data_IF_695808040888
#
_entry.id   IF_695808040888
#
_cell.length_a   1.000
_cell.length_b   1.000
_cell.length_c   1.000
_cell.angle_alpha   90.00
_cell.angle_beta   90.00
_cell.angle_gamma   90.00
#
_symmetry.space_group_name_H-M   'P 1'
#
loop_
_entity.id
_entity.type
_entity.pdbx_description
1 polymer ?
#
# COMPACT_ATOMS: atom_id res chain seq x y z
N UNK A 1 9.20 -10.41 -13.02
CA UNK A 1 9.86 -9.82 -11.97
C UNK A 1 9.83 -9.48 -11.29
N UNK A 2 10.96 -9.52 -10.60
CA UNK A 2 11.66 -9.56 -9.05
C UNK A 2 10.98 -8.66 -8.35
N UNK A 3 9.90 -8.21 -6.91
CA UNK A 3 9.36 -7.00 -6.81
C UNK A 3 10.82 -6.88 -5.70
N UNK A 4 11.21 -5.72 -6.03
CA UNK A 4 12.03 -4.90 -5.14
C UNK A 4 11.10 -4.63 -3.80
N UNK A 5 12.10 -5.65 -2.76
CA UNK A 5 11.54 -5.41 -1.27
C UNK A 5 11.25 -3.71 -0.85
N UNK A 6 9.57 -3.45 -0.43
CA UNK A 6 9.62 -2.21 -0.73
C UNK A 6 9.39 -2.35 1.75
N UNK A 7 9.83 -1.38 2.33
CA UNK A 7 9.73 -1.00 3.52
C UNK A 7 8.56 -1.19 4.44
N UNK A 8 8.11 -2.21 5.10
CA UNK A 8 7.33 -1.96 5.93
C UNK A 8 6.61 -0.75 5.98
N UNK A 9 7.21 0.15 6.46
CA UNK A 9 6.57 1.34 6.74
C UNK A 9 5.90 2.06 5.67
N UNK A 10 6.70 2.30 3.99
CA UNK A 10 6.65 2.42 3.03
C UNK A 10 4.95 2.38 2.51
N UNK A 11 4.26 0.78 2.83
CA UNK A 11 3.37 0.29 2.52
C UNK A 11 2.26 0.65 3.80
N UNK A 12 2.68 0.54 5.20
CA UNK A 12 1.75 0.94 6.05
C UNK A 12 1.14 2.62 5.50
N UNK A 13 2.22 3.46 5.27
CA UNK A 13 1.92 5.24 4.64
C UNK A 13 1.06 5.01 3.50
N UNK A 14 1.52 4.32 2.33
CA UNK A 14 0.54 4.01 0.96
C UNK A 14 -0.89 3.71 1.18
N UNK A 15 -1.18 2.78 2.34
CA UNK A 15 -2.36 2.39 2.52
C UNK A 15 -2.82 3.14 3.24
N UNK A 16 -2.93 4.16 4.45
CA UNK A 16 -2.76 5.29 5.12
C UNK A 16 -3.57 6.29 3.88
N UNK A 17 -2.92 6.31 3.08
CA UNK A 17 -3.26 7.05 2.20
C UNK A 17 -4.10 7.39 1.32
N UNK A 18 -4.29 5.66 0.56
CA UNK A 18 -5.70 5.13 0.20
C UNK A 18 -7.00 5.26 1.18
N UNK A 19 -7.12 5.29 2.65
CA UNK A 19 -7.94 4.70 3.43
C UNK A 19 -8.54 6.07 4.01
N UNK A 20 -7.20 6.87 4.23
CA UNK A 20 -7.40 8.29 5.23
C UNK A 20 -7.44 9.46 4.40
N UNK A 21 -7.13 9.55 2.88
CA UNK A 21 -6.64 10.60 1.95
C UNK A 21 -7.46 10.15 1.16
N UNK A 22 -8.11 9.43 0.85
CA UNK A 22 -8.86 8.89 -0.11
C UNK A 22 -8.27 8.79 -1.67
N UNK A 23 -7.03 8.76 -1.38
CA UNK A 23 -5.93 8.51 -2.69
C UNK A 23 -6.11 7.79 -3.49
N UNK A 24 -6.35 7.59 -4.90
CA UNK A 24 -6.43 6.74 -5.38
C UNK A 24 -4.94 5.15 -5.72
N UNK A 25 -5.27 4.54 -5.62
CA UNK A 25 -4.34 3.11 -5.18
C UNK A 25 -3.59 3.73 -5.92
N UNK A 26 -3.14 3.91 -7.09
CA UNK A 26 -2.31 4.32 -8.29
C UNK A 26 -1.53 5.01 -7.91
N UNK A 27 -1.94 6.45 -7.47
CA UNK A 27 -0.99 7.64 -7.27
C UNK A 27 -0.60 6.91 -5.64
N UNK A 28 -0.96 6.41 -4.71
CA UNK A 28 -0.59 6.21 -3.68
C UNK A 28 0.37 4.71 -3.38
N UNK A 29 0.60 4.14 -4.23
CA UNK A 29 1.57 3.19 -5.24
C UNK A 29 2.87 3.90 -5.77
N UNK A 30 2.85 4.77 -6.54
CA UNK A 30 3.21 5.31 -7.15
C UNK A 30 4.56 6.08 -6.18
N UNK A 31 3.64 7.22 -5.06
CA UNK A 31 4.34 8.20 -4.42
C UNK A 31 5.34 7.05 -3.10
N UNK A 32 4.49 5.98 -3.03
CA UNK A 32 5.53 5.06 -2.14
C UNK A 32 6.12 3.89 -2.58
N UNK A 33 6.79 3.76 -4.20
CA UNK A 33 6.96 2.76 -4.51
C UNK A 33 6.87 1.31 -4.35
N UNK A 34 5.42 0.90 -4.31
CA UNK A 34 4.83 -0.12 -4.11
C UNK A 34 4.52 -0.70 -5.23
N UNK A 35 4.51 -1.99 -5.68
CA UNK A 35 3.79 -2.38 -6.90
C UNK A 35 2.28 -2.06 -6.30
N UNK A 36 1.48 -1.50 -7.47
CA UNK A 36 0.32 -1.15 -7.66
C UNK A 36 -0.79 -2.68 -7.24
N UNK A 37 -0.66 -3.43 -7.77
CA UNK A 37 -0.80 -4.67 -7.01
C UNK A 37 -1.14 -5.35 -5.94
N UNK A 38 0.20 -5.01 -5.84
CA UNK A 38 0.05 -5.53 -3.94
C UNK A 38 -0.62 -4.43 -2.91
N UNK A 39 -0.40 -3.30 -3.34
CA UNK A 39 -1.20 -2.07 -2.32
C UNK A 39 -2.57 -2.43 -2.53
N UNK A 40 -3.28 -2.55 -3.93
CA UNK A 40 -4.72 -3.04 -4.38
C UNK A 40 -5.06 -4.23 -3.48
N UNK A 41 -4.50 -5.43 -3.50
CA UNK A 41 -4.77 -6.51 -2.71
C UNK A 41 -4.61 -6.20 -1.41
N UNK A 42 -3.79 -5.39 -0.86
CA UNK A 42 -3.98 -5.43 0.61
C UNK A 42 -4.97 -3.74 0.75
N UNK A 43 -5.07 -2.96 0.13
CA UNK A 43 -6.78 -1.84 0.58
C UNK A 43 -7.52 -2.66 0.03
N UNK A 44 -7.87 -4.02 -0.77
CA UNK A 44 -8.98 -4.64 -1.02
C UNK A 44 -9.53 -5.84 -0.13
N UNK A 45 -8.45 -6.47 0.50
CA UNK A 45 -8.22 -7.40 1.34
C UNK A 45 -8.66 -7.02 2.60
N UNK A 46 -9.61 -7.53 3.37
CA UNK A 46 -9.74 -7.13 4.70
C UNK A 46 -9.25 -7.21 5.84
N UNK A 47 -7.54 -7.75 5.16
CA UNK A 47 -6.74 -7.97 6.17
C UNK A 47 -6.17 -6.69 7.27
N UNK A 48 -6.59 -6.76 8.13
CA UNK A 48 -5.99 -5.53 8.96
C UNK A 48 -4.66 -5.60 8.98
N UNK A 49 -4.03 -4.97 8.79
CA UNK A 49 -2.50 -4.76 8.69
C UNK A 49 -1.91 -4.57 10.59
N UNK A 50 -1.98 -5.65 11.46
CA UNK A 50 -2.08 -5.28 12.82
C UNK A 50 -0.70 -4.64 12.87
N UNK A 51 -1.11 -3.45 13.32
CA UNK A 51 0.16 -2.94 14.23
C UNK A 51 0.25 -3.11 15.76
N UNK A 52 1.32 -4.60 15.92
CA UNK A 52 1.44 -5.25 17.01
C UNK A 52 2.81 -4.71 17.06
#
# INVERSE_FOLDING_TARGET
>A
MKCKAYSREIMICAYKAVKDDHLPVDRAALMGGVPKQTLRNRVLSKVKISSR
#
